data_IF_541185435855
#
_entry.id   IF_541185435855
#
_cell.length_a   1.000
_cell.length_b   1.000
_cell.length_c   1.000
_cell.angle_alpha   90.00
_cell.angle_beta   90.00
_cell.angle_gamma   90.00
#
_symmetry.space_group_name_H-M   'P 1'
#
loop_
_entity.id
_entity.type
_entity.pdbx_description
1 polymer ?
#
# COMPACT_ATOMS: atom_id res chain seq x y z
N UNK A 1 14.14 2.52 -10.54
CA UNK A 1 13.52 2.92 -9.03
C UNK A 1 14.57 4.24 -8.82
N UNK A 2 15.63 4.30 -7.88
CA UNK A 2 16.74 4.74 -7.72
C UNK A 2 17.23 5.96 -8.65
N UNK A 3 17.36 5.69 -9.73
CA UNK A 3 18.01 6.54 -10.89
C UNK A 3 16.56 7.54 -11.17
N UNK A 4 15.83 7.13 -11.37
CA UNK A 4 15.01 8.09 -12.19
C UNK A 4 14.41 8.55 -11.00
N UNK A 5 14.53 8.85 -9.59
CA UNK A 5 14.15 9.45 -8.38
C UNK A 5 15.68 10.45 -8.29
N UNK A 6 16.41 9.82 -8.75
CA UNK A 6 17.50 11.17 -8.64
C UNK A 6 17.79 11.77 -10.09
N UNK A 7 17.68 11.75 -10.95
CA UNK A 7 17.60 12.00 -12.33
C UNK A 7 16.12 13.36 -12.07
N UNK A 8 14.66 13.02 -11.76
CA UNK A 8 14.13 13.84 -11.64
C UNK A 8 13.66 14.73 -10.90
N UNK A 9 14.58 14.43 -9.34
CA UNK A 9 14.65 15.27 -8.48
C UNK A 9 14.47 16.87 -8.50
N UNK A 10 13.54 18.00 -8.05
CA UNK A 10 13.97 19.01 -8.47
C UNK A 10 14.81 19.87 -7.13
N UNK A 11 15.41 18.31 -6.36
CA UNK A 11 16.16 19.74 -5.15
C UNK A 11 17.44 18.56 -5.01
N UNK A 12 18.64 18.73 -4.48
CA UNK A 12 19.71 18.06 -4.60
C UNK A 12 19.56 17.08 -4.07
N UNK A 13 19.99 16.12 -4.22
CA UNK A 13 19.64 14.37 -4.30
C UNK A 13 20.19 14.26 -2.98
N UNK A 14 19.82 13.35 -1.86
CA UNK A 14 20.60 13.12 -0.57
C UNK A 14 20.43 11.32 -0.63
N UNK A 15 21.04 10.86 -0.35
CA UNK A 15 21.37 9.52 -0.19
C UNK A 15 20.50 8.95 0.95
N UNK A 16 20.81 9.37 2.17
CA UNK A 16 20.27 9.21 3.27
C UNK A 16 18.84 9.30 3.18
N UNK A 17 18.40 10.59 2.50
CA UNK A 17 16.70 10.47 2.60
C UNK A 17 16.33 9.33 1.62
N UNK A 18 16.70 9.36 0.25
CA UNK A 18 16.63 8.23 -0.63
C UNK A 18 16.22 6.74 0.68
N UNK A 19 17.14 6.71 0.96
CA UNK A 19 17.39 4.96 1.93
C UNK A 19 15.77 4.88 2.94
N UNK A 20 15.78 6.07 3.70
CA UNK A 20 14.34 6.13 4.93
C UNK A 20 13.18 6.00 3.77
N UNK A 21 13.29 6.92 2.73
CA UNK A 21 12.06 6.27 1.60
C UNK A 21 12.04 5.04 1.20
N UNK A 22 12.96 4.22 0.60
CA UNK A 22 13.19 3.21 0.22
C UNK A 22 12.70 2.01 0.94
N UNK A 23 12.80 2.47 2.35
CA UNK A 23 12.67 1.47 3.30
C UNK A 23 11.26 1.29 3.08
N UNK A 24 10.32 2.26 2.98
CA UNK A 24 8.88 1.91 3.40
C UNK A 24 7.81 1.63 2.52
N UNK A 25 8.74 1.20 0.87
CA UNK A 25 8.35 0.64 -0.54
C UNK A 25 8.38 -0.89 0.21
N UNK A 26 7.08 -1.37 -0.53
CA UNK A 26 6.67 -3.11 -0.59
C UNK A 26 5.85 -2.74 -2.02
N UNK A 27 6.35 -4.18 -2.92
CA UNK A 27 5.99 -4.15 -4.23
C UNK A 27 5.35 -5.53 -4.04
N UNK A 28 3.92 -5.35 -4.34
CA UNK A 28 3.15 -7.06 -4.20
C UNK A 28 3.01 -7.16 -5.88
N UNK A 29 3.65 -7.88 -6.44
CA UNK A 29 3.29 -8.25 -7.96
C UNK A 29 2.01 -8.66 -8.33
N UNK A 30 0.84 -8.53 -8.82
CA UNK A 30 -0.49 -9.74 -9.09
C UNK A 30 -1.17 -9.51 -10.65
N UNK A 31 -2.02 -9.85 -10.76
CA UNK A 31 -3.04 -8.92 -11.39
C UNK A 31 -4.39 -9.01 -10.67
N UNK A 32 -5.65 -8.15 -11.35
CA UNK A 32 -6.90 -7.67 -10.44
C UNK A 32 -7.69 -8.74 -10.64
N UNK A 33 -7.70 -9.87 -11.03
CA UNK A 33 -8.85 -11.03 -10.98
C UNK A 33 -8.37 -12.14 -10.17
N UNK A 34 -6.61 -11.88 -9.76
CA UNK A 34 -5.61 -12.87 -8.98
C UNK A 34 -6.38 -12.65 -7.23
N UNK A 35 -7.14 -13.87 -7.12
CA UNK A 35 -7.33 -13.96 -5.49
C UNK A 35 -6.12 -14.46 -4.48
N UNK A 36 -5.08 -14.93 -4.64
CA UNK A 36 -3.63 -14.88 -4.24
C UNK A 36 -3.04 -13.46 -4.10
N UNK A 37 -3.12 -12.94 -5.39
CA UNK A 37 -2.05 -11.75 -5.27
C UNK A 37 -2.70 -10.29 -4.24
N UNK A 38 -3.94 -10.77 -3.93
CA UNK A 38 -4.91 -9.90 -2.70
C UNK A 38 -4.72 -10.16 -1.67
N UNK A 39 -4.51 -11.41 -1.41
CA UNK A 39 -4.34 -12.31 -0.19
C UNK A 39 -2.66 -11.85 0.27
N UNK A 40 -1.80 -12.02 -0.88
CA UNK A 40 -0.34 -11.75 -0.45
C UNK A 40 -0.27 -9.87 -0.36
N UNK A 41 -1.22 -9.14 -1.09
CA UNK A 41 -1.28 -7.78 -0.17
C UNK A 41 -1.53 -7.27 1.31
N UNK A 42 -2.49 -8.28 0.85
CA UNK A 42 -3.55 -8.28 2.94
C UNK A 42 -2.30 -8.47 3.78
N UNK A 43 -1.76 -9.78 3.58
CA UNK A 43 -0.47 -9.91 4.30
C UNK A 43 0.78 -8.72 4.74
N UNK A 44 0.90 -8.12 3.36
CA UNK A 44 2.15 -7.31 3.22
C UNK A 44 1.47 -5.61 3.74
N UNK A 45 0.02 -5.68 4.31
CA UNK A 45 -0.45 -4.42 4.59
C UNK A 45 -0.38 -4.91 6.13
N UNK A 46 -1.09 -5.80 6.56
CA UNK A 46 -0.78 -6.08 8.33
C UNK A 46 0.74 -6.09 8.24
N UNK A 47 1.73 -6.72 7.82
CA UNK A 47 3.30 -6.59 7.94
C UNK A 47 3.70 -4.74 8.53
N UNK A 48 2.83 -4.36 7.27
CA UNK A 48 3.54 -2.70 7.38
C UNK A 48 2.80 -2.02 8.70
N UNK A 49 1.59 -2.50 8.93
CA UNK A 49 0.71 -1.52 10.15
C UNK A 49 1.91 -2.30 11.27
N UNK A 50 2.04 -3.29 11.65
CA UNK A 50 2.73 -3.95 12.68
C UNK A 50 3.87 -3.12 13.02
N UNK A 51 4.96 -3.05 12.02
CA UNK A 51 5.95 -2.53 11.14
C UNK A 51 6.57 -1.14 11.60
N UNK A 52 5.58 -0.63 11.11
CA UNK A 52 5.39 0.98 11.07
C UNK A 52 4.27 1.75 12.28
N UNK A 53 3.41 1.33 12.66
CA UNK A 53 2.29 1.54 13.55
C UNK A 53 1.72 2.64 12.74
N UNK A 54 0.85 2.32 11.57
CA UNK A 54 0.31 3.29 11.19
C UNK A 54 -1.41 3.27 11.88
N UNK A 55 -1.72 2.29 12.06
CA UNK A 55 -3.11 2.23 13.69
C UNK A 55 -4.19 2.11 12.15
N UNK A 56 -4.10 1.05 11.46
CA UNK A 56 -5.03 1.09 10.18
C UNK A 56 -5.75 2.10 9.77
N UNK A 57 -4.65 3.43 9.84
CA UNK A 57 -5.22 4.76 8.99
C UNK A 57 -4.40 4.26 6.86
N UNK A 58 -5.21 3.51 6.77
CA UNK A 58 -4.92 3.28 5.20
C UNK A 58 -5.61 4.11 4.28
N UNK A 59 -4.76 4.91 3.12
CA UNK A 59 -5.49 5.09 1.92
C UNK A 59 -5.05 4.03 0.74
N UNK A 60 -5.83 4.40 -0.03
CA UNK A 60 -5.91 3.23 -1.34
C UNK A 60 -5.69 4.21 -2.82
N UNK A 61 -4.86 4.46 -3.30
CA UNK A 61 -4.74 5.13 -4.23
C UNK A 61 -4.51 4.28 -5.57
N UNK A 62 -5.80 4.10 -6.38
CA UNK A 62 -6.01 3.22 -7.45
C UNK A 62 -5.98 3.87 -8.83
N UNK A 63 -4.46 4.39 -9.70
CA UNK A 63 -4.19 4.52 -10.06
C UNK A 63 -4.10 3.47 -11.56
N UNK A 64 -5.92 3.17 -11.86
CA UNK A 64 -6.23 1.92 -12.34
C UNK A 64 -7.30 2.71 -13.57
N UNK A 65 -7.31 1.88 -14.91
CA UNK A 65 -8.39 2.61 -16.02
C UNK A 65 -9.88 1.93 -15.09
N UNK A 66 -11.26 2.99 -15.19
CA UNK A 66 -12.09 2.85 -14.63
C UNK A 66 -13.14 1.62 -14.94
N UNK A 67 -12.77 1.04 -15.77
CA UNK A 67 -13.23 -0.63 -16.01
C UNK A 67 -13.10 -1.65 -14.91
N UNK A 68 -11.60 -1.25 -14.18
CA UNK A 68 -11.49 -2.07 -13.22
C UNK A 68 -11.63 -1.77 -11.96
N UNK A 69 -11.87 -0.66 -11.72
CA UNK A 69 -12.43 0.26 -10.35
C UNK A 69 -13.60 -1.05 -9.45
N UNK A 70 -14.39 -1.97 -10.25
CA UNK A 70 -15.83 -2.33 -9.22
C UNK A 70 -14.60 -3.61 -8.58
N UNK A 71 -13.81 -4.29 -9.81
CA UNK A 71 -13.03 -5.63 -9.73
C UNK A 71 -12.23 -5.46 -8.36
N UNK A 72 -11.52 -4.30 -8.30
CA UNK A 72 -10.05 -4.15 -7.42
C UNK A 72 -10.99 -3.95 -6.11
N UNK A 73 -11.88 -3.34 -6.01
CA UNK A 73 -12.79 -2.78 -4.54
C UNK A 73 -13.47 -3.70 -4.19
N UNK A 74 -13.74 -4.90 -5.09
CA UNK A 74 -14.22 -5.87 -4.70
C UNK A 74 -13.34 -7.01 -3.85
N UNK A 75 -12.39 -6.92 -4.95
CA UNK A 75 -10.97 -7.72 -3.60
C UNK A 75 -10.66 -7.21 -2.72
N UNK A 76 -10.31 -5.96 -2.61
CA UNK A 76 -10.09 -5.17 -1.41
C UNK A 76 -10.69 -5.75 -0.10
N UNK A 77 -12.65 -5.53 -0.26
CA UNK A 77 -13.17 -5.64 0.54
C UNK A 77 -13.42 -7.41 0.90
N UNK A 78 -12.89 -8.34 0.12
CA UNK A 78 -12.72 -9.60 0.14
C UNK A 78 -11.48 -9.85 1.69
N UNK A 79 -10.62 -9.08 1.07
CA UNK A 79 -9.21 -9.37 1.46
C UNK A 79 -9.48 -8.66 3.29
N UNK A 80 -10.46 -8.23 3.48
CA UNK A 80 -10.60 -7.38 4.66
C UNK A 80 -10.16 -5.95 4.59
N UNK A 81 -9.82 -5.17 3.98
CA UNK A 81 -9.79 -4.02 3.84
C UNK A 81 -10.37 -3.17 2.78
N UNK A 82 -10.27 -1.86 3.10
CA UNK A 82 -10.06 -1.19 4.50
C UNK A 82 -10.03 -1.51 5.66
N UNK A 83 -9.14 -1.93 6.42
CA UNK A 83 -9.21 -2.65 7.78
C UNK A 83 -10.42 -1.92 8.94
N UNK A 84 -11.86 -2.47 9.48
CA UNK A 84 -12.54 -1.58 10.04
C UNK A 84 -11.76 -1.63 11.32
N UNK A 85 -12.17 -0.46 11.79
CA UNK A 85 -11.69 0.11 13.50
C UNK A 85 -12.37 -0.66 14.22
N UNK A 86 -12.48 -1.78 15.12
CA UNK A 86 -13.40 -1.81 16.20
C UNK A 86 -13.37 -0.54 17.17
N UNK A 87 -14.77 0.40 16.96
CA UNK A 87 -14.19 1.95 17.86
C UNK A 87 -13.87 0.94 19.33
N UNK A 88 -13.05 0.96 19.86
CA UNK A 88 -13.18 0.78 20.97
C UNK A 88 -13.47 1.70 22.07
N UNK A 89 -15.21 1.72 23.00
CA UNK A 89 -15.27 2.44 24.04
C UNK A 89 -15.44 3.76 23.77
N UNK A 90 -16.19 4.44 23.50
CA UNK A 90 -15.91 6.21 24.40
C UNK A 90 -16.97 5.44 25.90
N UNK A 91 -16.60 5.16 26.60
CA UNK A 91 -16.68 5.21 28.31
C UNK A 91 -15.30 6.25 29.30
#
# INVERSE_FOLDING_TARGET
MYESVKEHSRTPFRQVVWERLADGFRFVPGTFDDDEAFARLAECLEKLDIERGTGGNHAFYLAIPPKAFPVVCEQLNRSGWPARKTAAGAG
#
